data_IF_928830796031
#
_entry.id   IF_928830796031
#
_cell.length_a   1.000
_cell.length_b   1.000
_cell.length_c   1.000
_cell.angle_alpha   90.00
_cell.angle_beta   90.00
_cell.angle_gamma   90.00
#
_symmetry.space_group_name_H-M   'P 1'
#
loop_
_entity.id
_entity.type
_entity.pdbx_description
1 polymer ?
#
# COMPACT_ATOMS: atom_id res chain seq x y z
N UNK A 1 25.62 13.09 14.45
CA UNK A 1 24.18 13.05 14.84
C UNK A 1 23.41 13.30 13.66
N UNK A 2 23.34 14.37 12.89
CA UNK A 2 22.86 14.59 11.98
C UNK A 2 22.12 13.59 10.64
N UNK A 3 22.83 12.35 10.72
CA UNK A 3 23.20 10.94 10.18
C UNK A 3 21.91 10.32 10.63
N UNK A 4 21.98 9.57 12.08
CA UNK A 4 21.05 9.03 12.78
C UNK A 4 19.56 9.87 12.95
N UNK A 5 19.47 11.02 12.73
CA UNK A 5 18.27 12.12 12.39
C UNK A 5 17.63 11.44 11.05
N UNK A 6 18.41 11.57 9.73
CA UNK A 6 18.09 11.10 8.46
C UNK A 6 17.77 9.48 8.45
N UNK A 7 18.57 8.61 9.22
CA UNK A 7 18.32 7.61 9.05
C UNK A 7 16.73 7.27 9.51
N UNK A 8 16.24 7.82 10.58
CA UNK A 8 15.29 7.75 11.34
C UNK A 8 14.09 8.49 10.48
N UNK A 9 14.41 9.08 9.79
CA UNK A 9 12.82 9.90 9.26
C UNK A 9 13.04 9.13 7.67
N UNK A 10 13.95 8.50 7.14
CA UNK A 10 14.12 7.33 6.45
C UNK A 10 12.86 6.53 6.81
N UNK A 11 13.76 5.93 7.81
CA UNK A 11 12.43 4.86 8.58
C UNK A 11 11.32 4.67 8.74
N UNK A 12 10.71 5.97 9.68
CA UNK A 12 9.36 6.64 9.65
C UNK A 12 8.75 7.31 8.41
N UNK A 13 8.94 7.29 7.31
CA UNK A 13 8.34 7.40 5.86
C UNK A 13 8.13 6.06 5.16
N UNK A 14 8.91 5.02 5.72
CA UNK A 14 8.98 4.02 5.12
C UNK A 14 7.49 3.21 5.92
N UNK A 15 7.66 3.25 7.26
CA UNK A 15 6.53 2.67 8.02
C UNK A 15 5.38 3.68 7.59
N UNK A 16 5.75 4.79 7.70
CA UNK A 16 4.08 5.69 7.37
C UNK A 16 3.46 5.30 5.96
N UNK A 17 4.12 5.20 5.09
CA UNK A 17 4.04 4.16 3.56
C UNK A 17 3.19 3.36 3.65
N UNK A 18 3.86 2.39 4.05
CA UNK A 18 2.95 0.95 4.46
C UNK A 18 2.06 1.15 5.16
N UNK A 19 1.97 1.96 6.55
CA UNK A 19 0.83 2.18 7.31
C UNK A 19 -0.26 2.66 6.46
N UNK A 20 -0.01 3.68 5.37
CA UNK A 20 -1.01 4.37 4.15
C UNK A 20 -1.88 2.93 3.63
N UNK A 21 -0.40 2.09 3.32
CA UNK A 21 -1.24 1.06 2.06
C UNK A 21 -2.03 0.04 3.30
N UNK A 22 -1.67 0.07 4.13
CA UNK A 22 -2.70 -1.45 5.75
C UNK A 22 -4.44 -0.09 5.65
N UNK A 23 -3.67 1.00 6.16
CA UNK A 23 -5.15 2.01 5.99
C UNK A 23 -6.20 1.31 5.15
N UNK A 24 -5.36 1.70 3.75
CA UNK A 24 -6.25 1.50 2.05
C UNK A 24 -7.23 0.00 2.23
N UNK A 25 -6.27 -1.05 2.54
CA UNK A 25 -7.11 -2.24 2.42
C UNK A 25 -8.17 -2.23 3.55
N UNK A 26 -7.28 -1.67 4.85
CA UNK A 26 -8.72 -2.04 6.19
C UNK A 26 -10.15 -0.88 5.75
N UNK A 27 -9.93 0.19 5.06
CA UNK A 27 -11.22 1.07 4.24
C UNK A 27 -12.53 0.38 3.81
N UNK A 28 -11.12 -0.22 2.55
CA UNK A 28 -11.92 -0.84 1.44
C UNK A 28 -12.50 -1.77 1.68
N UNK A 29 -11.96 -2.96 2.97
CA UNK A 29 -12.39 -4.29 3.39
C UNK A 29 -13.96 -3.57 4.04
N UNK A 30 -13.76 -2.16 5.07
CA UNK A 30 -15.33 -2.24 5.89
C UNK A 30 -16.03 -1.67 4.86
N UNK A 31 -15.81 -1.23 3.92
CA UNK A 31 -16.55 -0.53 2.46
C UNK A 31 -16.85 -1.64 1.64
N UNK A 32 -16.59 -2.96 1.63
CA UNK A 32 -17.15 -4.46 0.74
C UNK A 32 -17.93 -4.86 2.23
N UNK A 33 -17.39 -4.85 3.31
CA UNK A 33 -18.44 -5.45 4.33
C UNK A 33 -19.86 -4.50 4.44
N UNK A 34 -20.12 -3.10 4.10
CA UNK A 34 -21.01 -2.31 4.14
C UNK A 34 -22.06 -2.49 2.69
N UNK A 35 -21.55 -2.83 1.43
CA UNK A 35 -21.73 -3.08 0.33
C UNK A 35 -22.44 -4.27 -0.06
N UNK A 36 -22.12 -5.60 1.09
CA UNK A 36 -22.60 -6.54 1.12
C UNK A 36 -21.88 -7.82 0.11
N UNK A 37 -20.74 -7.29 -0.21
CA UNK A 37 -19.69 -7.92 -0.90
C UNK A 37 -18.75 -9.43 0.14
N UNK A 38 -18.94 -9.02 0.95
CA UNK A 38 -18.29 -10.35 2.24
C UNK A 38 -19.50 -10.24 3.02
N UNK A 39 -19.47 -11.55 3.63
CA UNK A 39 -20.52 -12.20 4.35
C UNK A 39 -20.05 -12.11 6.53
N UNK A 40 -18.36 -11.88 5.88
CA UNK A 40 -17.67 -11.40 7.62
C UNK A 40 -16.59 -10.86 6.85
N UNK A 41 -15.93 -10.29 8.17
CA UNK A 41 -14.84 -8.88 7.75
C UNK A 41 -13.58 -9.91 7.56
N UNK A 42 -13.34 -11.02 7.95
CA UNK A 42 -12.00 -11.84 8.12
C UNK A 42 -12.30 -12.43 6.16
N UNK A 43 -13.03 -12.72 5.45
CA UNK A 43 -13.57 -12.86 3.93
C UNK A 43 -13.23 -11.15 3.38
N UNK A 44 -13.77 -10.30 3.96
CA UNK A 44 -13.47 -9.16 3.52
C UNK A 44 -12.36 -8.71 3.16
N UNK A 45 -11.47 -8.61 4.18
CA UNK A 45 -9.75 -8.08 4.10
C UNK A 45 -9.02 -9.45 3.18
N UNK A 46 -9.43 -10.55 3.65
CA UNK A 46 -8.80 -11.42 2.36
C UNK A 46 -8.95 -11.22 0.87
N UNK A 47 -10.54 -10.70 0.92
CA UNK A 47 -11.10 -10.81 -0.48
C UNK A 47 -9.91 -9.22 -0.98
N UNK A 48 -10.46 -8.36 -0.74
CA UNK A 48 -9.92 -6.79 -0.66
C UNK A 48 -8.16 -6.46 -0.80
N UNK A 49 -7.68 -7.15 0.22
CA UNK A 49 -6.27 -7.23 0.48
C UNK A 49 -5.45 -8.13 -0.47
N UNK A 50 -6.29 -9.09 -0.85
CA UNK A 50 -6.24 -10.10 -2.36
C UNK A 50 -5.72 -9.05 -3.81
N UNK A 51 -7.10 -8.50 -3.75
CA UNK A 51 -7.23 -7.59 -4.63
C UNK A 51 -6.35 -6.71 -4.70
N UNK A 52 -6.13 -5.65 -3.93
CA UNK A 52 -5.34 -4.66 -3.42
C UNK A 52 -3.82 -4.84 -3.50
N UNK A 53 -3.18 -6.36 -2.85
CA UNK A 53 -1.85 -6.47 -3.26
C UNK A 53 -1.18 -7.52 -4.60
N UNK A 54 -2.32 -7.45 -5.38
CA UNK A 54 -2.71 -8.15 -6.43
C UNK A 54 -2.00 -9.88 -6.33
N UNK A 55 -1.74 -10.45 -4.99
CA UNK A 55 -1.49 -11.49 -4.73
C UNK A 55 -2.77 -12.72 -5.12
N UNK A 56 -3.82 -12.30 -4.92
CA UNK A 56 -5.24 -12.31 -5.77
C UNK A 56 -5.21 -14.40 -4.84
N UNK A 57 -6.69 -14.09 -4.70
CA UNK A 57 -7.68 -15.20 -4.53
C UNK A 57 -8.31 -16.06 -5.58
N UNK A 58 -8.49 -16.39 -6.49
CA UNK A 58 -9.13 -16.24 -7.69
C UNK A 58 -11.05 -16.71 -6.58
N UNK A 59 -10.65 -17.66 -5.59
CA UNK A 59 -12.06 -18.18 -5.19
C UNK A 59 -12.71 -17.02 -4.41
N UNK A 60 -11.54 -16.47 -3.94
CA UNK A 60 -12.40 -14.32 -3.08
C UNK A 60 -12.69 -13.70 -4.06
N UNK A 61 -12.18 -13.44 -5.19
CA UNK A 61 -13.04 -12.52 -6.46
C UNK A 61 -14.10 -13.77 -7.10
N UNK A 62 -14.03 -14.57 -7.32
CA UNK A 62 -15.14 -15.40 -8.15
C UNK A 62 -16.67 -15.15 -7.51
N UNK A 63 -16.20 -15.65 -5.71
CA UNK A 63 -17.55 -15.17 -4.81
C UNK A 63 -18.24 -13.99 -4.71
N UNK A 64 -17.63 -12.94 -5.26
CA UNK A 64 -17.98 -11.97 -5.84
C UNK A 64 -19.66 -11.20 -6.76
N UNK A 65 -20.01 -10.97 -6.50
CA UNK A 65 -21.35 -10.67 -7.38
C UNK A 65 -20.94 -9.97 -8.83
N UNK A 66 -20.96 -10.31 -9.75
CA UNK A 66 -20.91 -9.39 -11.36
C UNK A 66 -20.90 -8.36 -11.44
N UNK A 67 -21.74 -7.29 -10.60
CA UNK A 67 -21.65 -6.32 -10.55
C UNK A 67 -20.09 -5.66 -10.12
N UNK A 68 -20.05 -6.32 -9.03
CA UNK A 68 -18.47 -5.82 -8.11
C UNK A 68 -17.55 -6.06 -8.75
N UNK A 69 -17.19 -7.13 -9.82
CA UNK A 69 -16.03 -7.55 -10.08
C UNK A 69 -14.95 -6.40 -11.37
N UNK A 70 -15.90 -5.36 -11.82
CA UNK A 70 -15.07 -4.10 -12.47
C UNK A 70 -14.64 -3.43 -11.23
N UNK A 71 -15.22 -3.30 -10.64
CA UNK A 71 -15.02 -2.54 -9.16
C UNK A 71 -13.55 -3.13 -8.74
N UNK A 72 -13.23 -4.34 -8.58
CA UNK A 72 -11.95 -4.99 -8.14
C UNK A 72 -10.84 -4.73 -9.01
N UNK A 73 -11.57 -4.99 -10.42
CA UNK A 73 -10.56 -4.19 -11.50
C UNK A 73 -9.95 -2.95 -11.22
N UNK A 74 -10.55 -1.96 -11.39
CA UNK A 74 -10.17 -0.76 -10.89
C UNK A 74 -9.59 -0.63 -9.83
N UNK A 75 -10.11 -1.10 -8.50
CA UNK A 75 -8.96 -1.09 -7.20
C UNK A 75 -8.21 -1.53 -7.39
N UNK A 76 -8.16 -2.44 -8.27
CA UNK A 76 -6.68 -3.21 -8.42
C UNK A 76 -5.44 -2.54 -9.38
N UNK A 77 -6.53 -2.05 -9.98
CA UNK A 77 -4.91 -0.88 -10.98
C UNK A 77 -4.60 0.09 -10.08
N UNK A 78 -6.02 0.73 -9.22
CA UNK A 78 -5.87 1.83 -8.55
C UNK A 78 -4.30 1.49 -7.46
N UNK A 79 -4.29 0.54 -6.95
CA UNK A 79 -3.34 -0.04 -5.73
C UNK A 79 -1.86 -0.33 -6.35
N UNK A 80 -1.68 -0.74 -7.79
CA UNK A 80 -0.47 -0.95 -8.28
C UNK A 80 0.20 0.76 -8.83
N UNK A 81 -0.83 1.74 -9.14
CA UNK A 81 -0.43 2.96 -9.50
C UNK A 81 -0.05 3.40 -7.70
N UNK A 82 -0.54 3.41 -6.72
CA UNK A 82 -0.01 3.92 -6.00
C UNK A 82 1.02 3.11 -4.97
N UNK A 83 1.15 1.24 -5.30
CA UNK A 83 2.65 1.42 -5.15
C UNK A 83 4.04 1.85 -5.59
N UNK A 84 3.96 1.88 -6.98
CA UNK A 84 4.31 2.48 -8.28
C UNK A 84 4.82 3.73 -7.71
N UNK A 85 3.99 4.84 -7.24
CA UNK A 85 4.02 6.36 -6.85
C UNK A 85 5.10 5.87 -5.26
N UNK A 86 4.38 5.08 -4.20
CA UNK A 86 5.20 5.35 -3.35
C UNK A 86 6.63 4.92 -3.10
N UNK A 87 6.92 3.95 -4.35
CA UNK A 87 8.27 3.43 -4.76
C UNK A 87 8.77 4.40 -5.04
N UNK A 88 8.76 5.26 -6.17
CA UNK A 88 8.88 6.54 -6.75
C UNK A 88 9.49 7.76 -5.69
N UNK A 89 8.67 8.22 -4.79
CA UNK A 89 9.15 8.55 -3.70
C UNK A 89 10.44 8.39 -2.95
N UNK A 90 9.72 6.81 -2.38
CA UNK A 90 11.25 6.49 -1.71
C UNK A 90 12.40 6.72 -2.56
N UNK A 91 12.49 5.93 -3.92
CA UNK A 91 13.66 6.14 -4.71
C UNK A 91 13.87 8.03 -4.51
N UNK A 92 13.44 8.49 -4.37
CA UNK A 92 13.55 10.06 -4.52
C UNK A 92 14.13 10.68 -3.12
N UNK A 93 13.81 10.15 -2.14
CA UNK A 93 14.18 10.18 -0.45
C UNK A 93 15.56 9.60 -0.50
N UNK A 94 16.06 7.79 -1.54
CA UNK A 94 16.85 7.24 -1.06
C UNK A 94 18.36 8.40 -1.86
N UNK A 95 17.64 9.34 -3.11
CA UNK A 95 19.25 9.69 -3.74
C UNK A 95 19.51 10.98 -2.94
N UNK A 96 18.49 11.70 -2.80
CA UNK A 96 18.51 12.81 -1.46
C UNK A 96 19.47 12.66 -0.75
N UNK A 97 19.27 11.23 0.12
CA UNK A 97 19.92 10.78 1.33
C UNK A 97 21.96 10.10 0.74
N UNK A 98 21.97 9.59 -0.18
CA UNK A 98 23.51 9.50 -1.08
C UNK A 98 24.01 10.71 -1.49
N UNK A 99 23.22 11.83 -1.97
CA UNK A 99 24.02 13.30 -1.69
C UNK A 99 24.05 14.14 -1.03
N UNK A 100 23.52 13.55 0.24
CA UNK A 100 23.82 14.75 1.48
C UNK A 100 25.29 13.82 2.20
N UNK A 101 25.42 12.33 2.26
CA UNK A 101 26.16 11.48 2.68
C UNK A 101 27.79 11.62 2.62
N UNK A 102 28.19 12.12 1.25
CA UNK A 102 29.26 12.70 1.00
C UNK A 102 29.69 13.76 1.37
N UNK A 103 28.71 14.91 2.19
CA UNK A 103 29.10 15.88 1.99
C UNK A 103 29.29 16.43 3.41
N UNK A 104 28.62 15.38 4.51
CA UNK A 104 29.27 15.27 6.00
C UNK A 104 30.40 14.48 6.32
N UNK A 105 30.55 13.56 5.23
CA UNK A 105 32.62 13.26 5.51
C UNK A 105 33.35 13.69 4.90
N UNK A 106 33.08 15.31 4.46
CA UNK A 106 34.05 16.39 4.14
C UNK A 106 34.23 17.60 5.15
N UNK A 107 33.49 17.52 6.19
CA UNK A 107 33.69 18.58 6.86
C UNK A 107 33.73 18.22 8.21
#
# INVERSE_FOLDING_TARGET
>A
KQYIRMEIFFFMGLSALALIHLSEIGILSILGLWHGVASSIDHAIVVIGGIYTTIGSEQAVASLPSRYRILAVVLSMSSLFCFAWSTAVMMDMMRMYRKVRPLDEAT
#
